data_IF_324093562064
#
_entry.id   IF_324093562064
#
_cell.length_a   1.000
_cell.length_b   1.000
_cell.length_c   1.000
_cell.angle_alpha   90.00
_cell.angle_beta   90.00
_cell.angle_gamma   90.00
#
_symmetry.space_group_name_H-M   'P 1'
#
loop_
_entity.id
_entity.type
_entity.pdbx_description
1 polymer ?
#
# COMPACT_ATOMS: atom_id res chain seq x y z
N UNK A 1 -3.03 -7.18 -6.93
CA UNK A 1 -3.96 -7.03 -5.37
C UNK A 1 -2.81 -8.07 -4.38
N UNK A 2 -3.45 -7.82 -3.33
CA UNK A 2 -2.60 -8.72 -2.29
C UNK A 2 -3.09 -8.60 -1.10
N UNK A 3 -3.46 -10.26 -0.46
CA UNK A 3 -4.66 -10.39 0.55
C UNK A 3 -3.22 -10.67 1.63
N UNK A 4 -3.56 -10.26 3.24
CA UNK A 4 -2.95 -10.21 4.56
C UNK A 4 -3.36 -10.12 5.62
N UNK A 5 -3.02 -10.48 6.34
CA UNK A 5 -4.06 -10.42 7.62
C UNK A 5 -2.74 -10.19 9.11
N UNK A 6 -3.48 -9.67 9.87
CA UNK A 6 -2.64 -9.04 11.08
C UNK A 6 -3.57 -8.99 12.30
N UNK A 7 -3.73 -9.73 13.06
CA UNK A 7 -4.04 -9.95 14.69
C UNK A 7 -5.10 -10.25 14.12
N UNK A 8 -5.65 -11.40 13.10
CA UNK A 8 -6.57 -12.22 13.09
C UNK A 8 -7.76 -11.43 12.19
N UNK A 9 -7.59 -10.11 11.61
CA UNK A 9 -8.25 -9.36 10.93
C UNK A 9 -7.77 -9.25 9.37
N UNK A 10 -8.43 -9.68 8.39
CA UNK A 10 -8.30 -9.43 6.89
C UNK A 10 -8.10 -8.34 6.29
N UNK A 11 -6.75 -8.14 5.52
CA UNK A 11 -7.08 -6.74 4.97
C UNK A 11 -6.43 -6.96 3.74
N UNK A 12 -7.02 -6.10 2.37
CA UNK A 12 -6.67 -6.12 0.99
C UNK A 12 -5.71 -4.85 0.09
N UNK A 13 -4.71 -4.73 -0.08
CA UNK A 13 -3.90 -4.37 -0.43
C UNK A 13 -3.81 -4.01 -2.10
N UNK A 14 -5.06 -3.03 -2.30
CA UNK A 14 -5.14 -3.00 -3.83
C UNK A 14 -3.90 -1.93 -4.76
N UNK A 15 -3.69 -2.48 -5.91
CA UNK A 15 -2.67 -1.80 -6.12
C UNK A 15 -3.51 -1.13 -7.74
N UNK A 16 -3.01 0.08 -7.51
CA UNK A 16 -3.29 1.26 -8.40
C UNK A 16 -2.54 1.44 -9.35
N UNK A 17 -2.10 1.14 -10.94
CA UNK A 17 -1.36 1.64 -11.81
C UNK A 17 -1.50 2.29 -12.33
N UNK A 18 -1.25 3.64 -12.50
CA UNK A 18 -2.18 4.24 -13.51
C UNK A 18 -1.30 4.83 -15.14
N UNK A 19 -1.78 4.81 -16.02
CA UNK A 19 -0.77 5.16 -17.16
C UNK A 19 -1.12 6.96 -17.65
N UNK A 20 -2.67 7.23 -16.78
CA UNK A 20 -2.98 8.33 -16.65
C UNK A 20 -2.81 9.01 -15.85
N UNK A 21 -2.80 8.76 -14.41
CA UNK A 21 -2.31 9.76 -13.61
C UNK A 21 -0.66 9.62 -12.76
N UNK A 22 -0.21 10.72 -12.65
CA UNK A 22 1.18 10.87 -12.57
C UNK A 22 2.28 10.30 -11.15
N UNK A 23 1.10 9.11 -10.32
CA UNK A 23 1.49 8.27 -9.62
C UNK A 23 1.04 7.00 -9.71
N UNK A 24 1.70 6.12 -9.05
CA UNK A 24 1.03 4.81 -8.51
C UNK A 24 0.90 5.05 -7.29
N UNK A 25 0.04 3.99 -6.53
CA UNK A 25 -1.07 3.77 -5.57
C UNK A 25 -1.52 2.50 -5.20
N UNK A 26 -0.92 2.71 -3.84
CA UNK A 26 -1.44 1.23 -2.75
C UNK A 26 -2.61 1.69 -1.88
N UNK A 27 -3.63 1.05 -2.32
CA UNK A 27 -5.13 1.42 -0.48
C UNK A 27 -4.95 0.14 -0.40
N UNK A 28 -5.29 0.23 0.89
CA UNK A 28 -5.57 -1.12 2.03
C UNK A 28 -6.75 -0.35 3.35
N UNK A 29 -7.57 -1.55 2.74
CA UNK A 29 -8.85 -1.72 2.91
C UNK A 29 -9.14 -2.79 3.96
N UNK A 30 -9.29 -3.11 4.84
CA UNK A 30 -10.31 -4.06 6.00
C UNK A 30 -10.94 -4.84 4.55
N UNK A 31 -10.82 -6.46 4.80
CA UNK A 31 -12.07 -7.68 4.07
C UNK A 31 -12.98 -7.59 5.37
N UNK A 32 -14.25 -7.19 5.12
CA UNK A 32 -15.95 -8.08 5.63
C UNK A 32 -16.53 -8.22 5.78
N UNK A 33 -16.89 -9.79 5.71
CA UNK A 33 -18.29 -10.27 5.34
C UNK A 33 -17.98 -10.82 4.12
N UNK A 34 -16.84 -11.06 3.34
CA UNK A 34 -16.61 -11.13 2.24
C UNK A 34 -16.31 -10.24 0.62
N UNK A 35 -16.58 -8.84 1.31
CA UNK A 35 -16.41 -7.38 0.57
C UNK A 35 -15.29 -6.72 1.30
N UNK A 36 -14.68 -6.04 0.41
CA UNK A 36 -13.58 -4.76 1.03
C UNK A 36 -14.64 -3.48 1.56
N UNK A 37 -13.91 -3.30 2.81
CA UNK A 37 -14.65 -1.77 3.26
C UNK A 37 -14.06 -0.62 2.73
N UNK A 38 -14.22 0.30 3.93
CA UNK A 38 -13.33 1.60 3.35
C UNK A 38 -11.96 1.79 2.89
N UNK A 39 -11.61 2.43 2.30
CA UNK A 39 -10.27 2.74 2.14
C UNK A 39 -9.74 3.16 4.50
N UNK A 40 -8.54 2.57 4.23
CA UNK A 40 -7.71 3.01 5.99
C UNK A 40 -6.34 3.32 5.56
N UNK A 41 -6.31 3.14 4.13
CA UNK A 41 -4.20 3.62 4.21
C UNK A 41 -4.21 3.81 2.52
N UNK A 42 -3.43 4.74 2.64
CA UNK A 42 -2.99 4.78 0.84
C UNK A 42 -1.48 5.32 1.19
N UNK A 43 -0.68 4.43 -0.02
CA UNK A 43 0.35 4.68 -0.23
C UNK A 43 0.70 5.38 -1.68
N UNK A 44 1.45 6.22 -1.75
CA UNK A 44 1.44 6.91 -2.86
C UNK A 44 3.34 6.68 -3.53
N UNK A 45 3.45 6.41 -4.89
CA UNK A 45 4.79 6.84 -5.43
C UNK A 45 4.61 7.24 -6.42
N UNK A 46 5.50 8.25 -6.83
CA UNK A 46 6.17 8.70 -8.11
C UNK A 46 7.49 8.85 -8.44
N UNK A 47 7.77 9.49 -9.54
CA UNK A 47 9.60 9.64 -10.03
C UNK A 47 10.29 10.14 -8.59
N UNK A 48 9.59 10.71 -7.98
CA UNK A 48 10.23 12.17 -7.06
C UNK A 48 9.78 11.60 -5.81
N UNK A 49 9.15 11.04 -5.28
CA UNK A 49 8.55 10.30 -3.92
C UNK A 49 7.71 8.96 -3.71
N UNK A 50 7.55 8.89 -2.28
CA UNK A 50 7.23 7.72 -2.14
C UNK A 50 6.26 7.84 -0.72
N UNK A 51 4.88 8.16 -0.29
CA UNK A 51 4.64 8.23 1.46
C UNK A 51 3.26 7.90 1.25
N UNK A 52 3.05 7.82 2.37
CA UNK A 52 1.88 8.12 3.21
C UNK A 52 0.76 8.46 2.84
N UNK A 53 0.15 9.00 1.71
CA UNK A 53 -0.83 10.03 1.72
C UNK A 53 -2.07 10.43 1.76
N UNK A 54 -1.92 8.79 2.76
CA UNK A 54 -3.73 8.77 3.87
C UNK A 54 -3.56 7.87 4.91
N UNK A 55 -4.24 8.17 6.15
CA UNK A 55 -4.21 7.42 7.00
C UNK A 55 -5.31 7.83 8.20
N UNK A 56 -6.63 6.83 7.89
CA UNK A 56 -7.86 6.73 8.75
C UNK A 56 -7.48 7.07 10.42
N UNK A 57 -8.15 7.93 11.16
CA UNK A 57 -7.96 7.94 12.56
C UNK A 57 -8.12 6.64 13.22
N UNK A 58 -7.22 6.49 14.33
CA UNK A 58 -7.22 4.73 15.02
C UNK A 58 -6.75 3.52 14.61
N UNK A 59 -5.58 3.73 13.14
CA UNK A 59 -5.13 2.91 12.53
C UNK A 59 -4.12 1.97 13.68
N UNK A 60 -3.87 1.26 14.07
CA UNK A 60 -3.04 0.44 14.85
C UNK A 60 -1.93 0.76 14.08
N UNK A 61 -0.96 0.53 15.00
CA UNK A 61 1.12 0.62 14.15
C UNK A 61 1.35 -0.70 13.94
N UNK A 62 0.80 -2.37 14.12
CA UNK A 62 0.43 -3.54 13.27
C UNK A 62 0.32 -3.42 11.87
N UNK A 63 -0.90 -2.99 12.13
CA UNK A 63 -1.13 -3.06 10.39
C UNK A 63 -0.49 -1.49 9.82
N UNK A 64 -0.54 -0.59 10.15
CA UNK A 64 0.75 0.02 9.42
C UNK A 64 2.03 -0.29 9.15
N UNK A 65 3.08 -1.15 10.10
CA UNK A 65 3.86 -2.24 9.45
C UNK A 65 4.09 -2.74 8.86
N UNK A 66 2.44 -4.42 8.84
CA UNK A 66 2.15 -4.94 7.81
C UNK A 66 1.89 -4.08 6.52
N UNK A 67 1.35 -3.03 6.45
CA UNK A 67 1.37 -2.38 4.80
C UNK A 67 2.56 -2.20 4.24
N UNK A 68 3.70 -1.47 5.10
CA UNK A 68 4.37 -0.86 4.58
C UNK A 68 5.18 -1.89 4.13
N UNK A 69 5.23 -3.62 4.43
CA UNK A 69 6.31 -4.51 4.27
C UNK A 69 5.82 -4.45 3.13
N UNK A 70 4.11 -4.76 2.73
CA UNK A 70 3.22 -5.04 1.42
C UNK A 70 3.57 -3.99 0.71
N UNK A 71 3.79 -2.76 1.10
CA UNK A 71 4.14 -1.46 -0.30
C UNK A 71 5.91 -1.65 -0.77
N UNK A 72 6.62 -2.23 0.52
CA UNK A 72 8.14 -1.94 0.22
C UNK A 72 8.09 -3.30 -1.13
N UNK A 73 7.76 -4.56 -0.95
CA UNK A 73 7.42 -5.74 -1.76
C UNK A 73 6.57 -5.70 -2.66
N UNK A 74 5.76 -4.63 -2.88
CA UNK A 74 4.71 -4.37 -4.44
C UNK A 74 5.33 -3.44 -5.29
N UNK A 75 6.87 -2.64 -4.65
CA UNK A 75 6.92 -1.39 -5.09
C UNK A 75 8.24 -1.06 -5.34
N UNK A 76 8.95 -1.49 -4.17
CA UNK A 76 10.16 -0.77 -4.13
C UNK A 76 11.16 -2.31 -4.55
N UNK A 77 10.86 -3.44 -4.48
CA UNK A 77 11.43 -4.45 -4.33
C UNK A 77 11.80 -4.91 -5.83
N UNK A 78 10.50 -4.47 -6.73
CA UNK A 78 10.51 -4.41 -8.23
C UNK A 78 11.63 -3.81 -8.93
N UNK A 79 11.58 -2.58 -8.57
CA UNK A 79 12.57 -1.28 -8.81
C UNK A 79 13.85 -1.39 -8.74
N UNK A 80 14.06 -1.49 -7.16
CA UNK A 80 15.26 -2.32 -7.18
C UNK A 80 15.95 -3.59 -8.19
N UNK A 81 15.10 -4.57 -8.31
CA UNK A 81 15.50 -5.55 -9.31
C UNK A 81 15.72 -5.48 -10.17
N UNK A 82 15.19 -4.46 -11.14
CA UNK A 82 15.05 -3.94 -12.50
C UNK A 82 16.46 -2.82 -12.61
N UNK A 83 16.92 -2.19 -11.76
CA UNK A 83 17.89 -1.29 -11.14
C UNK A 83 17.21 0.29 -11.17
N UNK A 84 16.12 0.47 -11.94
CA UNK A 84 15.46 1.79 -11.69
C UNK A 84 15.54 2.37 -10.02
N UNK A 85 16.17 3.31 -10.15
CA UNK A 85 16.02 4.59 -8.85
C UNK A 85 14.53 4.55 -8.00
N UNK A 86 14.77 4.32 -6.68
CA UNK A 86 13.94 4.01 -5.97
C UNK A 86 13.84 5.60 -5.34
N UNK A 87 12.66 6.48 -5.92
CA UNK A 87 12.45 7.68 -4.86
C UNK A 87 12.50 7.52 -3.36
N UNK A 88 12.63 8.99 -3.09
CA UNK A 88 13.27 8.73 -1.39
C UNK A 88 11.59 8.79 -0.60
N UNK A 89 11.45 8.12 0.45
CA UNK A 89 10.56 7.68 1.33
C UNK A 89 10.41 9.11 1.99
#
# INVERSE_FOLDING_TARGET
MRRFSVQGRDYVAFIVLSDDVDFDAMEVVEWVDGAPGRKLLEYRMDDSSAQLSFIRPGIDITLLRASLDVFREEFFEPRWASGHPCPPW
#
